data_IF_758342616501
#
_entry.id   IF_758342616501
#
_cell.length_a   1.000
_cell.length_b   1.000
_cell.length_c   1.000
_cell.angle_alpha   90.00
_cell.angle_beta   90.00
_cell.angle_gamma   90.00
#
_symmetry.space_group_name_H-M   'P 1'
#
loop_
_entity.id
_entity.type
_entity.pdbx_description
1 polymer ?
#
# COMPACT_ATOMS: atom_id res chain seq x y z
N UNK A 1 6.91 -10.71 22.59
CA UNK A 1 6.32 -10.06 22.28
C UNK A 1 5.16 -10.60 22.06
N UNK A 2 3.75 -9.61 22.29
CA UNK A 2 2.08 -9.75 22.70
C UNK A 2 2.22 -9.67 21.21
N UNK A 3 1.12 -10.19 21.03
CA UNK A 3 -0.42 -9.84 20.12
C UNK A 3 -1.08 -9.71 20.41
N UNK A 4 -2.72 -8.64 20.13
CA UNK A 4 -3.66 -8.73 20.04
C UNK A 4 -4.85 -8.87 19.10
N UNK A 5 -5.44 -8.13 19.78
CA UNK A 5 -6.62 -8.08 18.51
C UNK A 5 -7.26 -6.85 17.89
N UNK A 6 -7.22 -6.31 17.15
CA UNK A 6 -7.82 -4.77 16.74
C UNK A 6 -8.84 -4.99 15.37
N UNK A 7 -9.88 -4.43 15.94
CA UNK A 7 -10.82 -4.03 15.25
C UNK A 7 -10.99 -2.58 14.34
N UNK A 8 -11.11 -3.26 12.97
CA UNK A 8 -10.59 -2.15 12.32
C UNK A 8 -11.02 -0.76 11.94
N UNK A 9 -12.55 -0.69 12.74
CA UNK A 9 -13.47 0.36 13.17
C UNK A 9 -12.69 1.30 14.37
N UNK A 10 -12.04 0.75 14.98
CA UNK A 10 -10.94 1.31 16.20
C UNK A 10 -10.24 2.10 15.95
N UNK A 11 -9.13 0.66 15.13
CA UNK A 11 -7.95 1.23 14.98
C UNK A 11 -7.69 2.24 13.28
N UNK A 12 -8.43 2.52 12.55
CA UNK A 12 -8.74 3.06 11.17
C UNK A 12 -9.60 3.90 11.23
N UNK A 13 -9.83 5.47 10.50
CA UNK A 13 -11.11 5.90 9.85
C UNK A 13 -11.13 5.85 8.35
N UNK A 14 -11.80 4.79 8.30
CA UNK A 14 -12.26 3.95 6.85
C UNK A 14 -13.30 4.80 6.39
N UNK A 15 -12.81 5.22 5.10
CA UNK A 15 -13.31 6.31 3.97
C UNK A 15 -13.76 5.53 2.60
N UNK A 16 -14.94 5.71 2.11
CA UNK A 16 -15.14 5.49 0.72
C UNK A 16 -14.18 6.06 0.05
N UNK A 17 -13.40 5.77 -1.08
CA UNK A 17 -13.07 6.58 -2.14
C UNK A 17 -14.21 7.41 -3.00
N UNK A 18 -13.26 8.37 -3.25
CA UNK A 18 -14.71 9.55 -4.39
C UNK A 18 -13.84 9.29 -5.89
N UNK A 19 -14.94 9.44 -6.54
CA UNK A 19 -14.37 9.52 -8.05
C UNK A 19 -14.97 9.21 -9.18
N UNK A 20 -15.34 9.49 -9.99
CA UNK A 20 -16.00 8.58 -11.42
C UNK A 20 -15.10 8.28 -12.10
N UNK A 21 -16.00 7.41 -13.14
CA UNK A 21 -15.17 6.70 -14.14
C UNK A 21 -13.92 7.33 -14.34
N UNK A 22 -12.79 6.23 -14.81
CA UNK A 22 -11.52 6.70 -15.40
C UNK A 22 -11.77 7.63 -16.86
N UNK A 23 -12.58 7.11 -17.58
CA UNK A 23 -12.89 7.79 -18.98
C UNK A 23 -13.89 9.00 -18.64
N UNK A 24 -14.16 9.55 -17.27
CA UNK A 24 -14.73 11.00 -17.47
C UNK A 24 -13.58 11.93 -16.47
N UNK A 25 -12.72 12.05 -16.97
CA UNK A 25 -11.11 12.53 -16.16
C UNK A 25 -10.50 12.75 -17.53
N UNK A 26 -9.40 13.91 -17.69
CA UNK A 26 -8.58 14.29 -18.78
C UNK A 26 -7.36 13.85 -18.14
N UNK A 27 -6.17 13.58 -18.54
CA UNK A 27 -5.15 13.52 -18.26
C UNK A 27 -4.32 14.52 -17.53
N UNK A 28 -3.51 13.90 -16.58
CA UNK A 28 -3.26 14.66 -15.58
C UNK A 28 -1.87 14.30 -14.51
N UNK A 29 -1.52 14.64 -13.58
CA UNK A 29 -0.84 14.55 -12.79
C UNK A 29 -1.33 13.49 -11.12
N UNK A 30 -2.51 13.48 -10.89
CA UNK A 30 -2.86 13.03 -10.07
C UNK A 30 -3.98 11.15 -10.25
N UNK A 31 -2.80 10.38 -9.35
CA UNK A 31 -2.79 9.07 -9.78
C UNK A 31 -4.33 8.43 -9.47
N UNK A 32 -5.31 7.79 -10.68
CA UNK A 32 -6.37 7.16 -10.52
C UNK A 32 -5.85 5.59 -10.07
N UNK A 33 -6.51 5.25 -8.95
CA UNK A 33 -6.57 4.37 -7.93
C UNK A 33 -7.74 2.69 -8.13
N UNK A 34 -7.19 1.65 -8.01
CA UNK A 34 -8.46 0.78 -8.83
C UNK A 34 -8.21 -0.55 -7.90
N UNK A 35 -9.02 -1.06 -7.78
CA UNK A 35 -8.31 -3.08 -7.30
C UNK A 35 -7.39 -3.68 -8.58
N UNK A 36 -6.43 -3.01 -9.08
CA UNK A 36 -5.23 -3.58 -9.78
C UNK A 36 -4.22 -4.57 -9.21
N UNK A 37 -3.80 -5.63 -9.36
CA UNK A 37 -2.69 -6.06 -8.92
C UNK A 37 -1.09 -5.49 -8.86
N UNK A 38 -1.16 -4.74 -10.58
CA UNK A 38 -0.33 -4.18 -10.80
C UNK A 38 0.19 -2.56 -10.56
N UNK A 39 1.34 -1.69 -10.54
CA UNK A 39 1.50 -0.37 -10.25
C UNK A 39 0.89 -0.16 -9.48
N UNK A 40 1.13 -0.82 -7.91
CA UNK A 40 0.31 -0.45 -6.82
C UNK A 40 -0.95 0.17 -6.97
N UNK A 41 -1.69 -0.50 -7.74
CA UNK A 41 -3.64 0.19 -8.03
C UNK A 41 -3.96 0.84 -9.42
N UNK A 42 -2.61 2.09 -9.22
CA UNK A 42 -2.58 2.91 -10.28
C UNK A 42 -2.78 2.15 -11.88
N UNK A 43 -3.73 2.85 -12.88
CA UNK A 43 -3.97 2.28 -13.74
C UNK A 43 -3.64 4.08 -14.85
N UNK A 44 -3.71 4.65 -14.15
CA UNK A 44 -3.44 6.33 -14.80
C UNK A 44 -2.88 7.16 -14.39
N UNK A 45 -3.04 8.92 -14.90
CA UNK A 45 -2.73 10.29 -13.95
C UNK A 45 -4.01 10.88 -14.45
N UNK A 46 -4.54 11.84 -13.91
CA UNK A 46 -5.74 12.70 -14.22
C UNK A 46 -5.78 13.96 -13.67
N UNK A 47 -6.19 14.59 -14.07
CA UNK A 47 -6.69 15.86 -13.45
C UNK A 47 -8.21 15.88 -12.95
N UNK A 48 -8.36 16.04 -12.14
CA UNK A 48 -9.34 15.68 -10.62
C UNK A 48 -9.85 16.85 -10.09
N UNK A 49 -10.66 17.57 -9.54
CA UNK A 49 -11.13 18.35 -8.88
C UNK A 49 -10.88 17.78 -7.30
N UNK A 50 -11.21 18.81 -6.44
CA UNK A 50 -10.17 18.44 -5.16
C UNK A 50 -11.53 17.87 -4.37
N UNK A 51 -12.75 17.90 -5.00
CA UNK A 51 -13.99 17.19 -4.31
C UNK A 51 -13.53 15.55 -4.62
N UNK A 52 -13.04 14.74 -5.60
CA UNK A 52 -12.94 13.75 -6.06
C UNK A 52 -11.64 13.32 -5.33
N UNK A 53 -10.58 14.11 -4.86
CA UNK A 53 -9.09 14.03 -4.24
C UNK A 53 -9.49 13.41 -3.35
N UNK A 54 -9.01 11.65 -2.73
CA UNK A 54 -8.96 10.92 -1.63
C UNK A 54 -7.08 11.20 -0.75
N UNK A 55 -6.97 11.77 0.20
CA UNK A 55 -5.85 11.91 0.95
C UNK A 55 -5.01 11.00 0.75
N UNK A 56 -3.42 11.11 0.58
CA UNK A 56 -2.33 9.93 0.79
C UNK A 56 -2.54 9.56 2.24
N UNK A 57 -0.88 9.33 2.41
CA UNK A 57 -0.65 7.96 3.36
C UNK A 57 -1.89 7.41 4.33
N UNK A 58 -2.30 6.56 3.10
CA UNK A 58 -3.59 5.10 3.70
C UNK A 58 -3.49 4.27 3.06
N UNK A 59 -3.82 3.24 3.60
CA UNK A 59 -3.81 1.69 3.08
C UNK A 59 -5.55 1.95 2.25
N UNK A 60 -5.28 1.39 0.83
CA UNK A 60 -6.59 1.04 0.16
C UNK A 60 -6.49 -0.36 0.09
N UNK A 61 -8.53 -0.64 0.16
CA UNK A 61 -8.69 -2.00 0.58
C UNK A 61 -9.63 -2.16 -1.00
N UNK A 62 -9.43 -2.88 -1.52
CA UNK A 62 -10.36 -3.53 -2.77
C UNK A 62 -11.35 -4.34 -2.22
N UNK A 63 -12.88 -3.65 -2.17
CA UNK A 63 -13.74 -4.71 -1.75
C UNK A 63 -13.81 -6.12 -2.07
N UNK A 64 -13.83 -6.06 -4.03
CA UNK A 64 -13.85 -7.71 -4.52
C UNK A 64 -12.60 -8.80 -4.34
N UNK A 65 -11.79 -7.82 -4.39
CA UNK A 65 -10.44 -9.17 -4.36
C UNK A 65 -9.56 -9.27 -3.24
N UNK A 66 -9.87 -8.22 -1.79
CA UNK A 66 -9.16 -7.88 -0.57
C UNK A 66 -8.13 -7.40 -0.69
N UNK A 67 -7.42 -6.99 -2.04
CA UNK A 67 -6.05 -6.42 -2.04
C UNK A 67 -5.93 -5.49 -1.34
N UNK A 68 -4.87 -5.17 -0.72
CA UNK A 68 -4.66 -3.90 0.29
C UNK A 68 -3.29 -3.55 -0.54
N UNK A 69 -3.24 -2.13 -0.66
CA UNK A 69 -2.22 -1.13 -1.29
C UNK A 69 -1.81 0.16 -0.20
N UNK A 70 -0.89 0.35 -0.12
CA UNK A 70 -0.59 1.90 0.37
C UNK A 70 -0.23 3.11 -0.11
N UNK A 71 -0.94 3.69 -0.21
CA UNK A 71 -0.94 5.21 -0.86
C UNK A 71 -0.35 6.11 -0.12
N UNK A 72 0.66 6.47 -0.71
CA UNK A 72 1.98 7.51 -0.16
C UNK A 72 1.01 8.95 -0.37
N UNK A 73 0.82 9.44 -1.96
CA UNK A 73 0.69 10.92 -2.03
C UNK A 73 -1.25 10.95 -2.64
N UNK A 74 -1.67 11.72 -2.26
CA UNK A 74 -3.32 11.94 -2.50
C UNK A 74 -3.24 11.65 -4.36
N UNK A 75 -5.01 10.98 -4.64
CA UNK A 75 -5.08 9.86 -5.26
C UNK A 75 -6.81 10.30 -5.32
N UNK A 76 -7.15 9.76 -6.47
CA UNK A 76 -8.14 9.45 -6.90
C UNK A 76 -8.46 8.10 -7.22
N UNK A 77 -9.66 7.87 -6.92
CA UNK A 77 -9.77 5.94 -6.88
C UNK A 77 -11.89 5.71 -7.20
N UNK A 78 -11.88 4.97 -7.83
CA UNK A 78 -13.30 3.90 -7.44
C UNK A 78 -12.85 2.38 -7.59
N UNK A 79 -13.99 1.44 -7.33
CA UNK A 79 -13.50 0.35 -7.19
C UNK A 79 -14.35 -0.32 -8.31
N UNK A 80 -13.97 -0.99 -8.72
CA UNK A 80 -14.65 -1.97 -10.23
C UNK A 80 -15.86 -2.26 -10.00
N UNK A 81 -17.20 -2.14 -11.20
CA UNK A 81 -18.10 -2.90 -10.70
C UNK A 81 -19.04 -1.84 -10.04
N UNK A 82 -18.68 -0.17 -9.88
CA UNK A 82 -19.24 0.39 -8.96
C UNK A 82 -19.23 0.12 -7.58
N UNK A 83 -18.10 -0.58 -7.00
CA UNK A 83 -17.96 -1.33 -5.74
C UNK A 83 -16.95 -0.10 -5.43
N UNK A 84 -16.81 0.48 -5.13
CA UNK A 84 -15.88 1.67 -4.26
C UNK A 84 -14.67 0.58 -2.98
N UNK A 85 -13.54 1.46 -3.85
CA UNK A 85 -12.30 0.45 -2.77
C UNK A 85 -12.69 1.76 -1.71
N UNK A 86 -12.13 1.37 -0.20
CA UNK A 86 -11.97 2.07 1.22
C UNK A 86 -10.48 2.19 1.10
N UNK A 87 -10.48 3.65 1.86
CA UNK A 87 -8.84 3.96 2.10
C UNK A 87 -9.53 3.85 3.97
N UNK A 88 -8.05 3.30 4.64
CA UNK A 88 -7.78 3.25 5.66
C UNK A 88 -7.01 4.66 6.37
N UNK A 89 -7.19 5.32 7.17
CA UNK A 89 -6.27 6.20 7.82
C UNK A 89 -6.04 5.53 9.23
N UNK A 90 -5.11 5.27 9.55
CA UNK A 90 -4.77 5.29 11.00
C UNK A 90 -3.45 6.03 11.32
N UNK A 91 -3.23 6.71 12.65
CA UNK A 91 -3.08 7.73 13.28
C UNK A 91 -1.74 6.60 13.40
N UNK A 92 -0.51 7.76 13.46
CA UNK A 92 0.86 7.01 13.74
C UNK A 92 1.42 6.55 12.16
N UNK A 93 0.90 6.10 10.99
CA UNK A 93 1.38 5.25 10.40
C UNK A 93 2.37 5.65 8.91
N UNK A 94 3.04 4.66 9.23
CA UNK A 94 3.81 5.41 8.03
C UNK A 94 4.15 4.31 6.64
N UNK A 95 4.71 4.38 5.92
CA UNK A 95 5.10 3.28 4.81
C UNK A 95 5.69 2.10 4.87
N UNK A 96 6.70 2.13 6.13
CA UNK A 96 6.77 0.86 6.86
C UNK A 96 5.94 0.26 7.34
N UNK A 97 5.22 0.79 8.59
CA UNK A 97 4.52 0.09 9.61
C UNK A 97 3.34 0.14 8.44
N UNK A 98 2.84 0.51 7.48
CA UNK A 98 1.45 0.22 6.77
C UNK A 98 1.91 -1.00 5.75
N UNK A 99 3.24 -1.42 5.35
CA UNK A 99 3.39 -3.13 4.93
C UNK A 99 3.24 -4.08 5.80
N UNK A 100 3.66 -3.98 7.03
CA UNK A 100 3.04 -4.91 7.91
C UNK A 100 1.41 -4.79 8.55
N UNK A 101 1.00 -3.62 8.45
CA UNK A 101 -0.44 -3.64 8.71
C UNK A 101 -1.08 -4.30 7.56
N UNK A 102 -0.76 -4.13 6.11
CA UNK A 102 -1.62 -4.61 5.16
C UNK A 102 -1.27 -5.99 4.89
N UNK A 103 0.18 -6.49 5.36
CA UNK A 103 0.46 -8.11 5.51
C UNK A 103 -0.98 -8.75 6.61
N UNK A 104 -1.05 -8.20 7.98
CA UNK A 104 -1.86 -9.04 8.84
C UNK A 104 -3.35 -8.38 8.21
N UNK A 105 -3.68 -7.56 7.53
CA UNK A 105 -5.29 -6.92 6.52
C UNK A 105 -5.50 -8.27 5.60
N UNK A 106 -4.36 -8.93 5.16
CA UNK A 106 -4.79 -9.59 3.77
C UNK A 106 -4.60 -10.94 3.93
N UNK A 107 -4.13 -11.05 5.59
CA UNK A 107 -4.92 -12.60 5.58
C UNK A 107 -5.71 -12.70 6.42
N UNK A 108 -7.08 -11.67 6.61
CA UNK A 108 -8.34 -11.61 6.76
C UNK A 108 -8.84 -11.73 5.20
N UNK A 109 -8.97 -10.43 4.37
CA UNK A 109 -9.40 -10.08 3.70
C UNK A 109 -9.40 -10.91 2.46
N UNK A 110 -8.26 -11.54 2.21
CA UNK A 110 -8.43 -12.30 1.12
C UNK A 110 -9.00 -14.06 1.41
N UNK A 111 -9.07 -14.57 2.31
CA UNK A 111 -9.93 -15.40 2.67
C UNK A 111 -11.78 -15.49 2.85
N UNK A 112 -12.04 -14.08 2.63
CA UNK A 112 -13.42 -13.65 3.08
C UNK A 112 -14.08 -12.81 1.56
N UNK A 113 -12.92 -11.54 1.28
CA UNK A 113 -13.53 -11.19 -0.07
C UNK A 113 -13.62 -12.08 -1.79
N UNK A 114 -14.44 -11.85 -2.51
CA UNK A 114 -15.14 -12.36 -3.70
C UNK A 114 -16.17 -11.33 -4.28
N UNK A 115 -16.16 -11.65 -5.40
CA UNK A 115 -17.28 -10.73 -6.07
C UNK A 115 -18.54 -11.36 -5.83
N UNK A 116 -19.10 -12.57 -5.16
CA UNK A 116 -20.15 -12.86 -4.81
C UNK A 116 -20.36 -12.77 -3.25
N UNK A 117 -19.28 -11.97 -2.37
CA UNK A 117 -18.91 -11.69 -1.04
C UNK A 117 -18.26 -10.47 -1.05
N UNK A 118 -18.91 -8.91 -1.17
CA UNK A 118 -17.78 -8.31 -1.04
C UNK A 118 -17.60 -8.07 0.39
N UNK A 119 -15.92 -7.53 0.53
CA UNK A 119 -15.29 -7.21 1.12
C UNK A 119 -15.44 -5.62 1.81
N UNK A 120 -16.72 -5.08 1.78
CA UNK A 120 -17.14 -3.48 1.54
C UNK A 120 -17.03 -3.00 3.20
N UNK A 121 -16.94 -1.74 3.11
CA UNK A 121 -16.95 -0.61 4.34
C UNK A 121 -17.65 -1.55 5.73
N UNK A 122 -18.64 -2.23 5.73
CA UNK A 122 -19.68 -2.56 6.95
C UNK A 122 -18.65 -3.64 7.40
N UNK A 123 -17.66 -4.70 6.40
CA UNK A 123 -17.45 -5.75 6.69
C UNK A 123 -16.15 -5.63 7.39
N UNK A 124 -15.27 -4.47 6.14
CA UNK A 124 -13.98 -4.46 6.62
C UNK A 124 -13.87 -3.45 8.13
N UNK A 125 -14.77 -2.72 8.27
CA UNK A 125 -15.19 -2.14 9.45
C UNK A 125 -15.55 -2.67 11.09
N UNK A 126 -15.84 -4.26 10.61
CA UNK A 126 -15.85 -5.56 11.58
C UNK A 126 -14.69 -6.26 11.86
N UNK A 127 -14.06 -6.23 10.86
CA UNK A 127 -12.83 -7.59 10.48
C UNK A 127 -11.85 -7.13 12.03
N UNK A 128 -10.93 -7.77 12.11
CA UNK A 128 -10.65 -8.05 13.05
C UNK A 128 -8.84 -8.34 12.53
N UNK A 129 -7.91 -7.46 12.83
CA UNK A 129 -6.57 -8.02 12.46
C UNK A 129 -5.60 -8.47 13.80
N UNK A 130 -5.03 -9.07 14.07
CA UNK A 130 -3.72 -9.39 14.87
C UNK A 130 -2.13 -8.31 14.71
N UNK A 131 -2.24 -7.28 15.66
CA UNK A 131 -1.03 -6.65 15.66
C UNK A 131 -0.04 -6.99 17.12
N UNK A 132 1.62 -6.80 16.30
CA UNK A 132 2.41 -6.25 18.06
C UNK A 132 2.03 -5.36 19.19
N UNK A 133 1.77 -5.61 20.16
CA UNK A 133 1.62 -4.73 21.28
C UNK A 133 2.07 -4.39 22.23
N UNK A 134 2.29 -3.12 22.87
CA UNK A 134 3.03 -2.58 23.68
C UNK A 134 2.55 -3.82 24.70
N UNK A 135 3.48 -3.76 26.13
CA UNK A 135 2.27 -4.31 27.46
C UNK A 135 2.11 -3.35 28.21
N UNK A 136 1.79 -2.21 27.88
CA UNK A 136 1.50 -0.97 28.90
C UNK A 136 0.04 -0.86 28.27
N UNK A 137 -0.92 -0.94 29.03
CA UNK A 137 -2.08 -0.35 28.57
C UNK A 137 -2.32 1.29 28.61
N UNK A 138 -3.27 1.30 27.74
CA UNK A 138 -3.68 3.16 27.41
C UNK A 138 -4.84 3.02 27.59
N UNK A 139 -5.75 3.75 28.78
CA UNK A 139 -7.00 4.02 28.32
C UNK A 139 -7.79 4.76 28.10
N UNK A 140 -6.77 5.52 27.45
CA UNK A 140 -7.32 6.99 26.26
C UNK A 140 -6.86 5.93 24.67
N UNK A 141 -6.21 5.28 24.54
CA UNK A 141 -6.13 4.72 22.92
C UNK A 141 -6.59 5.29 22.17
N UNK A 142 -6.22 5.84 21.16
CA UNK A 142 -7.14 5.80 19.91
C UNK A 142 -7.31 4.56 19.23
N UNK A 143 -6.45 3.29 19.17
CA UNK A 143 -6.45 2.48 18.25
C UNK A 143 -7.65 1.16 19.05
N UNK A 144 -8.46 1.19 19.84
CA UNK A 144 -8.37 -0.01 20.57
C UNK A 144 -9.73 0.55 21.54
N UNK A 145 -10.95 -0.26 22.21
CA UNK A 145 -11.46 0.08 23.44
C UNK A 145 -11.15 -0.85 24.26
N UNK A 146 -10.28 -1.59 24.30
CA UNK A 146 -9.14 -2.70 25.35
C UNK A 146 -8.10 -1.87 25.94
N UNK A 147 -7.69 -0.70 25.51
CA UNK A 147 -6.22 0.16 25.80
C UNK A 147 -5.29 -0.24 25.02
N UNK A 148 -5.55 -1.17 24.29
CA UNK A 148 -4.23 -1.17 23.05
C UNK A 148 -3.84 -0.80 22.53
N UNK A 149 -2.21 -0.94 22.89
CA UNK A 149 -1.62 0.28 21.70
C UNK A 149 -0.39 -0.96 20.80
N UNK A 150 -0.71 -0.43 19.60
CA UNK A 150 0.13 -0.75 18.61
C UNK A 150 1.82 -1.04 18.59
N UNK A 151 2.59 -1.36 18.62
CA UNK A 151 4.21 -1.58 18.77
C UNK A 151 4.63 -1.30 17.40
N UNK A 152 4.18 0.13 16.87
CA UNK A 152 4.56 0.86 15.61
C UNK A 152 6.25 0.30 15.75
N UNK A 153 7.42 0.51 16.50
CA UNK A 153 8.41 0.51 16.49
C UNK A 153 8.81 -0.96 16.12
N UNK A 154 8.10 -1.93 16.75
CA UNK A 154 8.14 -3.81 16.42
C UNK A 154 8.19 -3.59 15.00
N UNK A 155 6.95 -3.49 14.51
CA UNK A 155 6.60 -3.09 13.12
C UNK A 155 7.18 -2.51 12.47
N UNK A 156 7.93 -1.44 12.15
CA UNK A 156 8.80 -0.89 11.30
C UNK A 156 10.23 -1.59 11.12
N UNK A 157 10.83 -2.40 12.54
CA UNK A 157 11.93 -2.61 12.70
C UNK A 157 12.24 -4.31 11.66
N UNK A 158 10.98 -4.81 12.24
CA UNK A 158 10.44 -6.27 11.34
C UNK A 158 10.36 -5.93 9.64
N UNK A 159 9.68 -4.76 9.31
CA UNK A 159 9.82 -5.17 7.71
C UNK A 159 10.73 -4.78 7.59
N UNK A 160 11.85 -3.94 7.99
CA UNK A 160 13.21 -3.42 7.87
C UNK A 160 14.44 -4.28 7.75
N UNK A 161 14.23 -5.64 8.62
CA UNK A 161 14.52 -7.00 8.66
C UNK A 161 14.55 -7.24 7.67
N UNK A 162 13.05 -7.84 7.02
CA UNK A 162 12.93 -9.00 6.12
C UNK A 162 13.30 -7.89 4.83
N UNK A 163 13.54 -6.84 4.80
CA UNK A 163 13.55 -6.08 3.12
C UNK A 163 15.63 -6.46 3.46
N UNK A 164 15.78 -6.11 4.51
CA UNK A 164 17.28 -6.88 4.51
C UNK A 164 17.97 -7.64 3.98
N UNK A 165 16.76 -8.51 4.55
CA UNK A 165 17.53 -9.84 4.56
C UNK A 165 17.09 -10.62 3.00
N UNK A 166 15.88 -9.59 2.38
CA UNK A 166 15.89 -9.89 0.90
C UNK A 166 16.58 -9.57 -0.14
N UNK A 167 17.43 -8.09 0.14
CA UNK A 167 18.15 -7.54 -0.33
C UNK A 167 19.55 -8.94 -0.40
N UNK A 168 19.81 -8.93 0.65
CA UNK A 168 21.24 -10.14 0.98
C UNK A 168 21.15 -11.46 0.07
N UNK A 169 19.81 -11.96 0.10
CA UNK A 169 19.48 -13.11 -0.61
C UNK A 169 19.82 -12.76 -2.00
N UNK A 170 18.86 -11.73 -2.39
CA UNK A 170 19.04 -11.32 -3.68
C UNK A 170 20.73 -11.33 -4.48
N UNK A 171 21.65 -10.36 -3.46
CA UNK A 171 22.79 -10.14 -3.96
C UNK A 171 23.65 -11.56 -3.47
N UNK A 172 23.23 -12.27 -3.19
CA UNK A 172 24.02 -13.92 -3.08
C UNK A 172 23.75 -15.15 -4.17
N UNK A 173 22.49 -14.55 -5.04
CA UNK A 173 21.97 -15.21 -5.80
C UNK A 173 22.44 -14.29 -7.44
N UNK A 174 22.72 -13.06 -7.26
CA UNK A 174 24.13 -12.60 -8.66
C UNK A 174 25.03 -12.79 -8.43
N UNK A 175 25.14 -12.86 -7.37
CA UNK A 175 26.98 -13.58 -7.09
C UNK A 175 27.10 -14.90 -7.88
N UNK A 176 26.14 -15.76 -7.42
CA UNK A 176 26.28 -17.12 -7.51
C UNK A 176 25.73 -17.40 -8.98
N UNK A 177 25.47 -16.79 -9.63
CA UNK A 177 24.86 -16.70 -11.30
C UNK A 177 25.70 -15.49 -12.17
N UNK A 178 27.11 -15.41 -11.59
CA UNK A 178 27.57 -14.26 -12.18
C UNK A 178 26.79 -13.12 -12.71
N UNK A 179 26.08 -12.60 -12.24
CA UNK A 179 25.39 -11.32 -12.84
C UNK A 179 25.16 -10.47 -11.99
N UNK A 180 26.51 -10.26 -10.65
CA UNK A 180 26.88 -9.40 -9.81
C UNK A 180 27.67 -8.15 -10.40
N UNK A 181 27.85 -8.16 -11.63
CA UNK A 181 28.58 -7.06 -12.37
C UNK A 181 27.88 -6.28 -13.00
N UNK A 182 27.48 -5.47 -11.81
CA UNK A 182 26.32 -3.98 -12.09
C UNK A 182 26.46 -3.14 -12.83
N UNK A 183 27.70 -2.39 -13.22
CA UNK A 183 28.25 -1.80 -13.84
C UNK A 183 28.18 -0.98 -15.69
N UNK A 184 27.12 -0.72 -14.92
CA UNK A 184 26.39 -0.04 -16.44
C UNK A 184 27.30 0.69 -17.56
N UNK A 185 27.82 0.53 -18.45
CA UNK A 185 28.71 1.23 -19.43
C UNK A 185 27.59 2.16 -19.38
N UNK A 186 28.23 2.94 -20.72
CA UNK A 186 27.51 4.69 -21.09
C UNK A 186 25.98 4.18 -22.49
N UNK A 187 26.70 3.15 -22.64
CA UNK A 187 25.83 2.44 -23.63
C UNK A 187 24.60 2.12 -23.17
N UNK A 188 24.34 1.34 -21.81
CA UNK A 188 23.59 0.34 -21.14
C UNK A 188 22.87 1.98 -20.82
N UNK A 189 23.28 2.81 -19.84
CA UNK A 189 22.41 4.13 -19.53
C UNK A 189 21.72 4.99 -20.41
N UNK A 190 22.52 4.95 -21.56
CA UNK A 190 21.97 4.97 -22.63
C UNK A 190 20.36 4.82 -23.17
N UNK A 191 20.82 3.50 -23.36
CA UNK A 191 19.66 2.27 -23.47
C UNK A 191 18.58 2.50 -22.36
N UNK A 192 18.84 2.48 -21.09
CA UNK A 192 17.75 2.91 -20.03
C UNK A 192 17.04 4.06 -20.27
N UNK A 193 17.67 5.05 -20.85
CA UNK A 193 17.32 6.36 -20.61
C UNK A 193 16.52 6.23 -21.55
N UNK A 194 16.48 6.08 -23.03
CA UNK A 194 15.86 5.73 -23.98
C UNK A 194 14.19 5.13 -23.72
N UNK A 195 14.81 3.69 -22.90
CA UNK A 195 13.10 3.14 -22.97
C UNK A 195 12.39 4.10 -22.14
N UNK A 196 13.03 4.49 -20.74
CA UNK A 196 12.20 5.22 -19.67
C UNK A 196 11.60 6.34 -20.53
N UNK A 197 11.73 6.92 -21.95
CA UNK A 197 11.28 7.86 -22.00
C UNK A 197 10.31 7.40 -23.27
N UNK A 198 10.50 6.21 -24.04
CA UNK A 198 9.33 5.56 -25.42
C UNK A 198 8.75 4.70 -24.79
N UNK A 199 8.71 3.93 -23.69
CA UNK A 199 8.32 2.99 -22.94
C UNK A 199 7.23 3.38 -21.79
N UNK A 200 5.38 3.78 -22.16
CA UNK A 200 4.54 3.42 -21.22
C UNK A 200 4.69 2.57 -20.09
N UNK A 201 5.56 2.78 -19.56
CA UNK A 201 5.79 1.80 -18.16
C UNK A 201 6.57 2.50 -16.93
N UNK A 202 5.10 3.33 -16.52
CA UNK A 202 5.36 4.31 -15.32
C UNK A 202 6.21 3.18 -14.05
N UNK A 203 7.76 3.54 -14.21
CA UNK A 203 8.38 3.15 -13.21
C UNK A 203 8.91 4.34 -12.37
N UNK A 204 8.18 4.75 -10.85
CA UNK A 204 8.53 5.79 -10.53
C UNK A 204 10.27 6.15 -10.76
N UNK A 205 10.58 7.69 -11.35
CA UNK A 205 11.24 7.96 -11.30
C UNK A 205 12.41 8.41 -10.51
N UNK A 206 11.91 8.61 -9.07
CA UNK A 206 12.69 9.19 -7.97
C UNK A 206 13.22 7.69 -7.47
N UNK A 207 13.08 6.71 -7.55
CA UNK A 207 13.74 5.60 -6.60
C UNK A 207 15.27 4.71 -6.84
N UNK A 208 15.67 5.24 -8.50
CA UNK A 208 16.51 4.37 -9.00
C UNK A 208 17.16 5.75 -9.55
N UNK A 209 17.13 6.42 -8.95
CA UNK A 209 18.26 8.04 -8.87
C UNK A 209 19.21 8.07 -7.86
N UNK A 210 18.50 7.43 -6.78
CA UNK A 210 18.72 7.30 -5.13
C UNK A 210 19.47 6.06 -5.27
N UNK A 211 19.91 5.07 -5.97
CA UNK A 211 20.37 3.53 -6.17
C UNK A 211 21.84 3.96 -6.53
N UNK A 212 22.12 5.21 -7.74
CA UNK A 212 23.28 4.98 -8.52
C UNK A 212 23.82 6.36 -8.26
N UNK A 213 23.76 7.01 -7.15
CA UNK A 213 24.54 8.15 -6.49
C UNK A 213 25.50 7.37 -5.49
#
# INVERSE_FOLDING_TARGET
>A
MKYERYKLNELAKIEKVKGKPLSKYEEGETPYVTGSQSNNGVVGYINAPETDISKGNCIVVDPIKGLCMYQENDFVGRGFSGASINALYIEGMDETSAMFIIAAIKKVSLKVASYSYLFNSNKLAEAEIMLPTLDALDADSPYSSNGYVPDWKYMKDRVAELEKDRVAELENYLIASGLNDYKLTEEDKAVLAAKLVDGGGYYHKTRYLQMAA
#
